data_IF_063458769083
#
_entry.id   IF_063458769083
#
_cell.length_a   1.000
_cell.length_b   1.000
_cell.length_c   1.000
_cell.angle_alpha   90.00
_cell.angle_beta   90.00
_cell.angle_gamma   90.00
#
_symmetry.space_group_name_H-M   'P 1'
#
loop_
_entity.id
_entity.type
_entity.pdbx_description
1 polymer ?
#
# COMPACT_ATOMS: atom_id res chain seq x y z
N UNK A 1 -10.07 -23.59 18.77
CA UNK A 1 -11.01 -22.14 17.91
C UNK A 1 -9.72 -21.36 17.83
N UNK A 2 -9.17 -20.77 17.02
CA UNK A 2 -8.17 -19.94 16.63
C UNK A 2 -9.02 -18.26 16.24
N UNK A 3 -10.04 -17.64 16.49
CA UNK A 3 -10.73 -16.50 16.24
C UNK A 3 -10.09 -15.69 15.42
N UNK A 4 -9.90 -15.50 14.03
CA UNK A 4 -9.46 -14.63 13.13
C UNK A 4 -10.28 -13.28 13.27
N UNK A 5 -9.70 -11.84 14.30
CA UNK A 5 -10.49 -10.55 14.12
C UNK A 5 -10.16 -10.30 12.71
N UNK A 6 -11.18 -10.25 11.87
CA UNK A 6 -11.43 -9.38 10.41
C UNK A 6 -10.75 -7.90 11.32
N UNK A 7 -10.34 -7.74 11.27
CA UNK A 7 -9.88 -6.04 11.18
C UNK A 7 -10.48 -5.51 9.52
N UNK A 8 -11.68 -4.80 9.90
CA UNK A 8 -12.66 -4.05 8.52
C UNK A 8 -11.53 -3.46 7.86
N UNK A 9 -10.73 -3.83 6.68
CA UNK A 9 -9.97 -2.84 5.71
C UNK A 9 -10.53 -1.98 5.69
N UNK A 10 -11.92 -1.05 5.62
CA UNK A 10 -12.80 0.11 5.04
C UNK A 10 -12.20 1.34 5.68
N UNK A 11 -12.17 1.04 7.09
CA UNK A 11 -12.17 2.49 8.19
C UNK A 11 -10.69 2.89 7.50
N UNK A 12 -9.79 2.17 6.81
CA UNK A 12 -8.66 2.97 7.03
C UNK A 12 -8.08 3.64 5.34
N UNK A 13 -9.33 3.32 4.76
CA UNK A 13 -9.62 4.11 3.25
C UNK A 13 -9.63 5.47 3.80
N UNK A 14 -11.15 5.56 4.00
CA UNK A 14 -11.49 6.59 4.65
C UNK A 14 -10.82 7.69 5.28
N UNK A 15 -9.50 6.81 5.91
CA UNK A 15 -8.78 7.70 7.34
C UNK A 15 -7.80 8.05 6.65
N UNK A 16 -7.18 7.68 5.36
CA UNK A 16 -6.15 7.84 4.31
C UNK A 16 -7.08 9.15 3.08
N UNK A 17 -7.90 9.41 3.22
CA UNK A 17 -8.55 10.06 2.01
C UNK A 17 -8.61 11.18 3.02
N UNK A 18 -9.12 11.32 4.30
CA UNK A 18 -9.30 12.55 5.17
C UNK A 18 -8.02 13.25 5.38
N UNK A 19 -6.91 12.36 5.63
CA UNK A 19 -5.57 13.01 6.34
C UNK A 19 -5.18 13.74 4.43
N UNK A 20 -5.44 13.22 3.54
CA UNK A 20 -4.76 14.11 2.48
C UNK A 20 -5.79 15.36 2.10
N UNK A 21 -7.08 15.27 2.22
CA UNK A 21 -7.53 16.46 2.34
C UNK A 21 -6.82 17.62 3.58
N UNK A 22 -7.08 17.16 4.51
CA UNK A 22 -6.47 17.99 5.59
C UNK A 22 -5.14 18.17 5.13
N UNK A 23 -4.42 17.79 4.80
CA UNK A 23 -2.41 18.30 4.13
C UNK A 23 -3.04 19.29 3.13
N UNK A 24 -3.66 19.30 2.08
CA UNK A 24 -4.27 19.87 1.12
C UNK A 24 -4.73 21.09 1.78
N UNK A 25 -5.50 21.02 2.39
CA UNK A 25 -5.91 22.60 3.02
C UNK A 25 -4.79 22.97 3.68
N UNK A 26 -4.27 22.54 4.47
CA UNK A 26 -3.29 22.93 5.19
C UNK A 26 -2.47 23.65 4.08
N UNK A 27 -1.78 23.35 3.11
CA UNK A 27 -1.24 23.60 2.27
C UNK A 27 -1.54 25.15 1.13
N UNK A 28 -2.83 25.09 1.19
CA UNK A 28 -3.49 26.20 0.65
C UNK A 28 -3.60 27.49 1.81
N UNK A 29 -3.34 27.07 2.73
CA UNK A 29 -3.73 27.68 4.00
C UNK A 29 -2.29 28.75 4.30
N UNK A 30 -1.43 27.97 4.08
CA UNK A 30 0.08 28.21 4.10
C UNK A 30 0.59 29.13 2.82
N UNK A 31 0.46 28.98 1.69
CA UNK A 31 0.32 29.68 0.24
C UNK A 31 -0.18 31.03 0.59
N UNK A 32 -1.36 30.81 0.91
CA UNK A 32 -1.83 32.11 1.55
C UNK A 32 -1.40 33.21 2.58
N UNK A 33 -1.38 33.02 3.62
CA UNK A 33 -0.12 33.08 4.45
C UNK A 33 1.09 34.04 3.86
N UNK A 34 1.56 32.92 3.50
CA UNK A 34 2.52 33.52 2.53
C UNK A 34 2.52 34.96 1.42
N UNK A 35 1.72 34.50 0.62
CA UNK A 35 1.12 35.70 -0.37
C UNK A 35 1.39 37.00 0.79
N UNK A 36 0.47 36.92 1.46
CA UNK A 36 -0.06 38.15 2.79
C UNK A 36 1.39 38.72 2.93
N UNK A 37 2.14 37.67 3.67
CA UNK A 37 3.58 38.25 3.80
C UNK A 37 4.26 38.94 3.16
N UNK A 38 4.14 38.61 1.49
CA UNK A 38 5.14 39.20 0.44
C UNK A 38 4.52 40.18 -0.37
N UNK A 39 3.29 40.48 0.25
CA UNK A 39 2.27 41.81 -0.27
C UNK A 39 3.05 42.92 0.97
N UNK A 40 2.81 42.35 2.44
CA UNK A 40 3.32 43.40 3.15
C UNK A 40 4.37 44.06 2.93
N UNK A 41 5.82 43.03 3.15
CA UNK A 41 6.80 43.34 2.56
C UNK A 41 7.12 44.59 1.58
N UNK A 42 6.50 43.67 0.48
CA UNK A 42 6.65 44.70 -0.79
C UNK A 42 5.65 46.51 -0.62
N UNK A 43 5.10 46.55 0.31
CA UNK A 43 4.45 47.87 0.59
C UNK A 43 5.39 48.27 1.51
N UNK A 44 6.08 47.84 2.03
CA UNK A 44 7.09 48.46 3.34
C UNK A 44 8.61 48.95 2.84
N UNK A 45 8.82 48.21 1.37
CA UNK A 45 10.42 48.55 0.85
C UNK A 45 9.23 49.83 -0.27
N UNK A 46 7.98 49.98 -0.41
CA UNK A 46 7.62 51.01 -1.63
C UNK A 46 7.48 52.31 -0.43
N UNK A 47 7.43 52.15 0.60
CA UNK A 47 6.93 53.12 1.33
C UNK A 47 8.25 53.74 1.83
N UNK A 48 9.41 52.92 2.30
CA UNK A 48 11.14 53.12 2.14
C UNK A 48 11.79 53.81 0.86
N UNK A 49 11.10 53.79 -0.12
CA UNK A 49 11.75 55.05 -1.22
C UNK A 49 10.97 56.05 -1.67
N UNK A 50 10.15 56.23 -0.56
CA UNK A 50 9.14 57.95 -1.15
C UNK A 50 10.04 58.58 0.46
N UNK A 51 10.85 58.09 1.15
CA UNK A 51 10.94 58.77 2.28
C UNK A 51 12.40 59.06 1.73
N UNK A 52 12.80 60.17 1.13
CA UNK A 52 14.48 60.99 0.91
C UNK A 52 14.61 61.97 2.17
N UNK A 53 14.42 61.92 3.42
CA UNK A 53 15.96 62.42 3.62
C UNK A 53 16.61 60.61 4.91
N UNK A 54 17.83 61.60 4.80
CA UNK A 54 18.90 60.86 5.78
C UNK A 54 18.17 60.88 7.39
N UNK A 55 17.49 59.70 7.71
CA UNK A 55 17.74 58.59 9.11
C UNK A 55 16.83 57.72 8.67
N UNK A 56 17.45 56.63 8.31
CA UNK A 56 16.63 55.22 8.68
C UNK A 56 15.59 55.39 9.96
N UNK A 57 14.25 55.62 10.33
CA UNK A 57 13.53 56.05 11.80
C UNK A 57 14.02 54.39 12.42
N UNK A 58 14.55 54.84 13.36
CA UNK A 58 14.98 53.27 14.49
C UNK A 58 14.01 52.47 14.61
N UNK A 59 13.03 52.78 14.51
CA UNK A 59 11.39 52.17 15.08
C UNK A 59 11.31 51.61 13.62
N UNK A 60 11.78 51.61 12.58
CA UNK A 60 11.40 51.18 11.16
C UNK A 60 12.34 49.60 10.81
N UNK A 61 13.64 50.10 11.54
CA UNK A 61 14.62 49.31 11.39
C UNK A 61 14.17 47.71 12.83
N UNK A 62 13.57 48.64 13.81
CA UNK A 62 13.26 47.50 15.10
C UNK A 62 11.70 46.53 14.25
N UNK A 63 10.75 47.22 13.69
CA UNK A 63 9.54 46.65 13.47
C UNK A 63 10.23 45.37 12.40
N UNK A 64 11.17 46.20 11.41
CA UNK A 64 11.40 44.82 10.36
C UNK A 64 12.26 43.91 10.75
N UNK A 65 13.21 44.15 11.79
CA UNK A 65 14.31 42.82 12.58
C UNK A 65 12.99 41.81 13.15
N UNK A 66 11.92 42.28 13.98
CA UNK A 66 11.34 41.70 14.75
C UNK A 66 10.36 40.87 13.27
N UNK A 67 9.89 41.30 12.43
CA UNK A 67 9.08 40.60 11.30
C UNK A 67 9.97 39.41 10.79
N UNK A 68 11.56 39.80 10.44
CA UNK A 68 12.41 39.00 9.93
C UNK A 68 12.50 38.01 11.37
N UNK A 69 12.62 38.14 12.42
CA UNK A 69 12.67 37.01 13.48
C UNK A 69 11.62 36.26 13.32
N UNK A 70 10.04 36.56 13.19
CA UNK A 70 9.05 35.62 13.37
C UNK A 70 8.80 35.18 11.80
N UNK A 71 9.53 35.51 11.03
CA UNK A 71 9.64 34.15 9.43
C UNK A 71 10.45 33.78 9.90
N UNK A 72 11.91 33.63 10.24
CA UNK A 72 12.74 32.55 10.92
C UNK A 72 12.32 31.81 11.86
N UNK A 73 11.08 32.37 12.90
CA UNK A 73 10.80 30.89 13.25
C UNK A 73 9.33 30.31 12.73
N UNK A 74 8.68 30.79 11.49
CA UNK A 74 8.10 30.07 11.02
C UNK A 74 8.84 29.77 10.23
N UNK A 75 9.76 29.72 9.98
CA UNK A 75 10.98 28.75 8.30
C UNK A 75 11.57 27.63 9.61
N UNK A 76 11.56 27.62 10.65
CA UNK A 76 12.25 26.54 11.46
C UNK A 76 10.94 25.47 12.10
N UNK A 77 9.76 26.14 12.07
CA UNK A 77 8.49 25.33 12.50
C UNK A 77 8.00 24.53 10.90
N UNK A 78 8.39 25.28 10.30
CA UNK A 78 8.15 24.45 8.35
C UNK A 78 9.15 23.42 8.17
N UNK A 79 10.23 23.31 8.56
CA UNK A 79 11.40 22.61 8.22
C UNK A 79 11.30 21.38 9.15
N UNK A 80 10.73 21.74 10.56
CA UNK A 80 10.44 20.41 11.73
C UNK A 80 9.16 19.70 10.94
N UNK A 81 8.27 20.44 10.67
CA UNK A 81 7.04 19.52 9.91
C UNK A 81 7.10 18.84 8.69
N UNK A 82 8.18 19.75 7.76
CA UNK A 82 8.81 18.49 7.04
C UNK A 82 9.62 17.58 7.03
N UNK A 83 10.33 17.57 8.07
CA UNK A 83 11.39 16.08 8.61
C UNK A 83 10.08 15.27 9.07
N UNK A 84 9.24 15.66 10.04
CA UNK A 84 8.24 15.28 10.13
C UNK A 84 7.51 14.03 9.42
N UNK A 85 7.05 14.81 8.47
CA UNK A 85 6.19 14.14 7.16
C UNK A 85 7.21 13.03 6.50
N UNK A 86 8.32 13.56 6.00
CA UNK A 86 9.18 12.48 5.59
C UNK A 86 9.34 11.01 6.42
N UNK A 87 9.47 11.24 7.92
CA UNK A 87 9.28 10.04 8.40
C UNK A 87 8.67 9.21 8.71
N UNK A 88 7.48 10.05 8.05
CA UNK A 88 5.71 9.59 8.72
C UNK A 88 5.62 8.73 6.89
N UNK A 89 6.21 9.26 5.87
CA UNK A 89 6.10 8.65 4.56
C UNK A 89 7.31 7.45 4.44
N UNK A 90 8.38 7.63 5.23
CA UNK A 90 8.93 6.39 4.83
C UNK A 90 8.70 5.51 5.71
N UNK A 91 7.93 5.70 7.10
CA UNK A 91 7.23 4.55 7.39
C UNK A 91 6.49 3.45 7.03
N UNK A 92 5.18 4.87 6.26
CA UNK A 92 4.43 4.57 5.37
C UNK A 92 4.95 3.57 4.30
N UNK A 93 5.77 3.66 3.07
CA UNK A 93 6.33 3.19 2.32
C UNK A 93 6.96 1.59 3.14
N UNK A 94 7.56 1.74 4.11
CA UNK A 94 7.81 0.27 4.78
C UNK A 94 6.80 -0.63 4.77
N UNK A 95 6.11 0.22 5.55
CA UNK A 95 4.79 -0.94 6.02
C UNK A 95 4.16 -1.19 4.08
N UNK A 96 3.80 -0.38 3.51
CA UNK A 96 3.22 -1.39 2.45
C UNK A 96 3.88 -2.30 1.39
N UNK A 97 5.59 -1.89 1.93
CA UNK A 97 6.37 -3.28 1.52
C UNK A 97 6.62 -4.50 2.12
N UNK A 98 5.88 -4.27 3.37
CA UNK A 98 5.74 -5.38 3.78
C UNK A 98 4.81 -5.97 3.52
N UNK A 99 3.92 -5.35 3.77
CA UNK A 99 2.20 -5.97 2.80
C UNK A 99 2.46 -6.46 1.86
N UNK A 100 3.16 -6.04 0.29
CA UNK A 100 2.83 -6.18 -0.40
C UNK A 100 4.04 -7.48 -0.51
N UNK A 101 4.51 -7.91 0.59
CA UNK A 101 5.80 -8.52 0.53
C UNK A 101 4.78 -10.08 0.70
N UNK A 102 3.69 -9.76 1.89
CA UNK A 102 2.78 -11.04 2.46
C UNK A 102 2.02 -11.45 1.81
N UNK A 103 1.29 -10.23 1.00
CA UNK A 103 0.48 -10.33 -0.28
C UNK A 103 1.28 -12.20 -1.18
N UNK A 104 2.50 -11.24 -1.78
CA UNK A 104 3.10 -12.43 -3.14
C UNK A 104 3.39 -13.46 -2.48
N UNK A 105 3.67 -13.86 -1.14
CA UNK A 105 3.78 -15.21 -0.38
C UNK A 105 2.54 -15.65 -0.61
N UNK A 106 1.12 -15.20 -0.08
CA UNK A 106 0.00 -15.86 -0.12
C UNK A 106 -0.66 -16.01 -1.92
N UNK A 107 -0.05 -14.86 -3.05
CA UNK A 107 -0.25 -15.70 -3.77
C UNK A 107 0.47 -16.65 -4.35
N UNK A 108 1.79 -16.92 -4.02
CA UNK A 108 2.43 -17.85 -4.99
C UNK A 108 2.06 -18.99 -4.29
N UNK A 109 1.69 -19.19 -2.72
CA UNK A 109 1.09 -20.23 -2.08
C UNK A 109 -0.36 -20.85 -2.88
N UNK A 110 -0.93 -19.94 -3.10
CA UNK A 110 -2.42 -20.37 -3.60
C UNK A 110 -2.10 -21.11 -5.25
N UNK A 111 -0.86 -20.11 -5.93
CA UNK A 111 -0.80 -21.23 -7.10
C UNK A 111 -0.15 -22.30 -6.77
N UNK A 112 0.85 -22.91 -5.89
CA UNK A 112 0.76 -23.70 -5.98
C UNK A 112 -0.25 -25.06 -4.96
N UNK A 113 -1.25 -24.45 -5.00
CA UNK A 113 -2.39 -25.46 -4.17
C UNK A 113 -3.25 -25.51 -5.84
N UNK A 114 -3.30 -24.77 -6.48
CA UNK A 114 -4.17 -24.65 -7.49
C UNK A 114 -3.41 -25.40 -8.61
N UNK A 115 -2.49 -25.96 -8.83
CA UNK A 115 -1.38 -26.18 -9.51
C UNK A 115 -1.42 -27.96 -9.35
N UNK A 116 -1.94 -28.39 -8.09
CA UNK A 116 -1.84 -29.67 -7.34
C UNK A 116 -3.27 -30.19 -7.89
N UNK A 117 -3.35 -31.41 -8.57
CA UNK A 117 -4.56 -32.68 -8.56
C UNK A 117 -3.99 -33.71 -8.19
N UNK A 118 -4.85 -34.53 -6.78
CA UNK A 118 -4.82 -35.58 -6.34
C UNK A 118 -5.68 -36.51 -6.60
N UNK A 119 -6.12 -37.59 -7.33
CA UNK A 119 -6.79 -38.54 -7.69
C UNK A 119 -6.55 -40.35 -6.97
N UNK A 120 -7.40 -40.39 -6.23
CA UNK A 120 -7.70 -41.70 -6.05
C UNK A 120 -8.70 -42.86 -6.42
N UNK A 121 -8.32 -43.87 -7.07
CA UNK A 121 -9.17 -44.63 -7.50
C UNK A 121 -8.92 -46.37 -6.62
N UNK A 122 -9.84 -46.19 -6.48
CA UNK A 122 -10.41 -47.06 -5.03
C UNK A 122 -11.07 -48.28 -6.35
N UNK A 123 -10.54 -49.40 -6.39
CA UNK A 123 -11.45 -50.68 -6.96
C UNK A 123 -11.97 -52.08 -6.47
N UNK A 124 -12.83 -52.32 -6.34
CA UNK A 124 -13.51 -54.16 -5.63
C UNK A 124 -12.69 -54.74 -6.21
N UNK A 125 -12.07 -55.40 -5.90
CA UNK A 125 -11.00 -57.22 -6.59
C UNK A 125 -11.65 -58.51 -6.16
N UNK A 126 -13.14 -58.68 -5.90
CA UNK A 126 -14.02 -59.48 -5.79
C UNK A 126 -14.01 -60.16 -7.07
N UNK A 127 -14.18 -62.12 -6.84
CA UNK A 127 -14.50 -62.48 -7.91
C UNK A 127 -15.37 -62.61 -9.13
N UNK A 128 -16.67 -61.41 -8.64
CA UNK A 128 -17.44 -61.17 -9.64
C UNK A 128 -16.77 -59.69 -10.58
N UNK A 129 -16.10 -59.32 -10.02
CA UNK A 129 -15.03 -57.57 -11.06
C UNK A 129 -14.72 -58.20 -11.71
N UNK A 130 -13.75 -59.71 -11.98
CA UNK A 130 -12.94 -60.14 -12.56
C UNK A 130 -12.75 -59.45 -14.31
N UNK A 131 -14.15 -59.75 -14.85
CA UNK A 131 -14.52 -59.30 -16.01
C UNK A 131 -14.13 -57.90 -16.26
N UNK A 132 -14.19 -56.86 -15.45
CA UNK A 132 -14.30 -55.31 -15.17
C UNK A 132 -13.19 -54.74 -14.84
N UNK A 133 -11.77 -55.71 -13.98
CA UNK A 133 -10.74 -55.23 -13.95
C UNK A 133 -9.84 -55.20 -14.91
N UNK A 134 -10.09 -55.93 -16.50
CA UNK A 134 -9.38 -55.90 -17.78
C UNK A 134 -9.76 -53.97 -18.35
N UNK A 135 -11.09 -54.14 -18.28
CA UNK A 135 -11.19 -53.12 -18.66
C UNK A 135 -11.35 -51.78 -17.96
N UNK A 136 -11.10 -51.62 -16.31
CA UNK A 136 -11.02 -50.68 -15.34
C UNK A 136 -9.55 -50.25 -15.65
N UNK A 137 -8.67 -51.14 -16.07
CA UNK A 137 -7.17 -50.05 -16.36
C UNK A 137 -7.14 -49.62 -17.83
N UNK A 138 -7.97 -49.94 -18.69
CA UNK A 138 -7.88 -48.58 -19.57
C UNK A 138 -8.64 -47.46 -19.54
N UNK A 139 -10.16 -47.24 -18.92
CA UNK A 139 -10.53 -46.52 -18.28
C UNK A 139 -10.12 -45.22 -17.40
N UNK A 140 -9.31 -46.07 -16.46
CA UNK A 140 -8.27 -45.36 -15.52
C UNK A 140 -6.85 -44.17 -16.15
N UNK A 141 -6.54 -45.30 -17.49
CA UNK A 141 -5.59 -44.25 -18.90
C UNK A 141 -5.96 -43.34 -19.75
N UNK A 142 -7.52 -43.64 -19.86
CA UNK A 142 -7.92 -42.51 -20.53
C UNK A 142 -8.59 -41.15 -19.69
N UNK A 143 -9.00 -41.60 -18.47
CA UNK A 143 -9.23 -40.36 -17.63
C UNK A 143 -7.89 -39.91 -17.19
N UNK A 144 -6.71 -40.43 -17.11
CA UNK A 144 -5.42 -39.63 -17.03
C UNK A 144 -4.81 -38.70 -17.76
N UNK A 145 -5.01 -39.28 -19.29
CA UNK A 145 -4.62 -38.88 -20.18
C UNK A 145 -5.33 -37.64 -20.66
N UNK A 146 -7.16 -37.61 -20.03
CA UNK A 146 -7.93 -36.79 -20.07
C UNK A 146 -7.46 -35.71 -19.23
N UNK A 147 -7.11 -36.10 -18.35
CA UNK A 147 -7.25 -34.94 -17.23
C UNK A 147 -5.26 -34.23 -17.72
N UNK A 148 -4.24 -34.70 -18.04
CA UNK A 148 -3.44 -34.18 -18.10
C UNK A 148 -3.46 -33.45 -19.54
N UNK A 149 -4.06 -33.38 -21.06
CA UNK A 149 -4.70 -32.63 -21.79
C UNK A 149 -5.01 -31.67 -21.32
N UNK A 150 -6.45 -31.27 -20.45
CA UNK A 150 -7.48 -30.22 -19.96
C UNK A 150 -6.56 -29.05 -19.00
N UNK A 151 -5.59 -30.36 -17.59
CA UNK A 151 -4.88 -29.45 -16.98
C UNK A 151 -3.59 -29.08 -17.02
N UNK A 152 -2.47 -28.77 -18.36
CA UNK A 152 -1.76 -28.22 -18.41
C UNK A 152 -0.77 -26.92 -17.49
N UNK A 153 0.41 -27.69 -17.05
CA UNK A 153 1.10 -27.09 -15.85
C UNK A 153 0.55 -27.43 -14.73
N UNK A 154 -0.16 -28.53 -14.51
CA UNK A 154 -0.76 -28.89 -13.06
C UNK A 154 -0.17 -30.72 -12.71
N UNK A 155 0.39 -30.31 -11.69
CA UNK A 155 1.17 -31.37 -10.99
C UNK A 155 0.04 -32.70 -10.33
N UNK A 156 0.10 -33.76 -10.86
CA UNK A 156 -1.21 -35.00 -10.58
C UNK A 156 -0.40 -36.42 -10.11
N UNK A 157 -0.89 -36.34 -8.76
CA UNK A 157 -0.34 -37.43 -7.89
C UNK A 157 -1.88 -38.63 -8.15
N UNK A 158 -1.58 -39.71 -8.25
CA UNK A 158 -2.36 -40.87 -9.14
C UNK A 158 -2.01 -41.99 -7.20
N UNK A 159 -3.35 -41.95 -6.99
CA UNK A 159 -3.37 -43.46 -6.03
C UNK A 159 -4.57 -44.21 -6.42
N UNK A 160 -3.51 -45.60 -6.40
CA UNK A 160 -4.60 -47.10 -6.51
C UNK A 160 -4.71 -47.66 -5.62
N UNK A 161 -5.86 -48.12 -4.73
CA UNK A 161 -6.17 -48.87 -3.86
C UNK A 161 -7.46 -50.08 -4.20
N UNK A 162 -6.72 -51.73 -4.18
CA UNK A 162 -7.90 -52.90 -4.41
C UNK A 162 -8.27 -53.14 -3.02
N UNK A 163 -9.42 -53.27 -2.78
CA UNK A 163 -9.84 -53.88 -1.61
C UNK A 163 -10.74 -55.02 -2.03
N UNK A 164 -10.96 -56.41 -1.01
CA UNK A 164 -11.96 -57.33 -1.47
C UNK A 164 -12.82 -58.15 -1.07
#
# INVERSE_FOLDING_TARGET
EIGEEEEDDSDNEEDIQQQISDAEKKEAKVRVDLDESMKAAQQLMEKSKSDTTNNLPTELLSQCNTEISNCNDQLDNATKSLEELAAKLHQCRLKRRMRESSIKKVLDKLDAVENKIDVMFIMDASSSMRSYIRSAKKTIRKIVEKIKADGKGKDLRLGFVAYR
#
